data_IF_524689583270
#
_entry.id   IF_524689583270
#
_cell.length_a   1.000
_cell.length_b   1.000
_cell.length_c   1.000
_cell.angle_alpha   90.00
_cell.angle_beta   90.00
_cell.angle_gamma   90.00
#
_symmetry.space_group_name_H-M   'P 1'
#
loop_
_entity.id
_entity.type
_entity.pdbx_description
1 polymer ?
#
# COMPACT_ATOMS: atom_id res chain seq x y z
N UNK A 1 0.04 -14.89 4.76
CA UNK A 1 1.40 -14.79 4.13
C UNK A 1 1.81 -13.77 4.55
N UNK A 2 0.68 -12.68 4.10
CA UNK A 2 1.52 -11.43 4.04
C UNK A 2 1.57 -10.85 2.75
N UNK A 3 1.24 -11.86 1.91
CA UNK A 3 1.15 -11.29 0.45
C UNK A 3 0.16 -10.72 -0.31
N UNK A 4 -0.03 -9.93 -0.95
CA UNK A 4 -1.07 -9.65 -1.92
C UNK A 4 -1.01 -10.43 -3.20
N UNK A 5 -2.32 -10.92 -3.67
CA UNK A 5 -2.45 -11.61 -5.00
C UNK A 5 -1.49 -11.23 -6.21
N UNK A 6 -1.05 -10.19 -6.36
CA UNK A 6 0.06 -9.42 -7.63
C UNK A 6 1.73 -9.99 -6.81
N UNK A 7 1.81 -10.01 -6.08
CA UNK A 7 2.90 -10.95 -5.63
C UNK A 7 3.00 -12.72 -5.97
N UNK A 8 1.83 -12.66 -6.26
CA UNK A 8 1.95 -14.54 -6.79
C UNK A 8 1.65 -14.79 -8.35
N UNK A 9 0.72 -14.01 -8.83
CA UNK A 9 0.43 -13.75 -10.18
C UNK A 9 -0.20 -12.21 -10.54
N UNK A 10 0.03 -11.74 -11.56
CA UNK A 10 -1.08 -10.93 -12.20
C UNK A 10 -2.34 -11.46 -12.77
N UNK A 11 -2.82 -12.98 -12.96
CA UNK A 11 -4.15 -13.59 -13.25
C UNK A 11 -4.99 -13.72 -12.57
N UNK A 12 -4.56 -13.68 -11.41
CA UNK A 12 -5.95 -13.88 -10.65
C UNK A 12 -5.97 -12.55 -9.24
N UNK A 13 -7.31 -12.13 -8.99
CA UNK A 13 -7.62 -11.21 -7.95
C UNK A 13 -7.45 -12.14 -6.88
N UNK A 14 -7.22 -11.77 -5.45
CA UNK A 14 -7.91 -12.09 -4.09
C UNK A 14 -8.03 -11.36 -3.53
N UNK A 15 -8.54 -11.48 -2.24
CA UNK A 15 -8.56 -10.53 -1.24
C UNK A 15 -8.59 -9.26 -1.79
N UNK A 16 -9.52 -9.08 -2.88
CA UNK A 16 -10.02 -7.69 -3.17
C UNK A 16 -11.69 -7.91 -4.11
N UNK A 17 -12.01 -6.41 -4.15
CA UNK A 17 -13.63 -6.43 -4.29
C UNK A 17 -13.93 -4.76 -4.36
N UNK A 18 -14.89 -4.96 -5.51
CA UNK A 18 -15.99 -3.78 -5.07
C UNK A 18 -16.99 -3.63 -4.65
N UNK A 19 -18.01 -3.33 -3.67
CA UNK A 19 -18.68 -3.40 -2.91
C UNK A 19 -19.77 -1.75 -2.96
N UNK A 20 -20.84 -1.92 -2.79
CA UNK A 20 -21.97 -0.89 -2.92
C UNK A 20 -22.53 -0.75 -1.47
N UNK A 21 -22.73 0.46 -0.98
CA UNK A 21 -23.34 0.28 0.33
C UNK A 21 -25.00 0.26 -0.25
N UNK A 22 -26.07 -0.25 1.02
CA UNK A 22 -27.11 -0.25 0.81
C UNK A 22 -27.85 0.74 0.73
N UNK A 23 -29.40 0.85 0.51
CA UNK A 23 -29.77 2.17 0.62
C UNK A 23 -29.80 3.16 1.89
N UNK A 24 -29.21 2.87 3.28
CA UNK A 24 -28.94 3.05 4.59
C UNK A 24 -27.35 3.97 4.46
N UNK A 25 -26.53 3.29 3.35
CA UNK A 25 -25.58 3.62 3.51
C UNK A 25 -24.47 2.55 4.35
N UNK A 26 -24.98 1.53 4.34
CA UNK A 26 -24.35 0.51 4.90
C UNK A 26 -23.04 -0.64 4.25
N UNK A 27 -22.72 -1.01 4.76
CA UNK A 27 -21.85 -1.90 3.88
C UNK A 27 -21.16 -3.27 4.98
N UNK A 28 -21.19 -4.50 4.00
CA UNK A 28 -20.86 -5.64 5.00
C UNK A 28 -19.52 -6.46 3.94
N UNK A 29 -18.32 -6.45 4.81
CA UNK A 29 -16.70 -7.15 3.71
C UNK A 29 -17.14 -8.45 4.59
N UNK A 30 -16.83 -9.79 4.08
CA UNK A 30 -16.39 -10.83 4.82
C UNK A 30 -14.90 -10.99 4.11
N UNK A 31 -14.17 -11.00 4.98
CA UNK A 31 -12.45 -11.39 4.46
C UNK A 31 -11.71 -12.39 5.95
N UNK A 32 -10.70 -12.77 5.80
CA UNK A 32 -9.72 -13.26 6.60
C UNK A 32 -8.90 -12.12 7.22
N UNK A 33 -8.54 -11.73 8.70
CA UNK A 33 -7.54 -11.37 9.12
C UNK A 33 -6.64 -11.03 8.47
N UNK A 34 -6.51 -9.76 7.85
CA UNK A 34 -4.79 -9.56 7.40
C UNK A 34 -3.65 -9.93 8.39
N UNK A 35 -2.75 -9.87 8.09
CA UNK A 35 -1.09 -10.17 8.50
C UNK A 35 -0.32 -8.85 8.33
N UNK A 36 0.26 -8.34 9.40
CA UNK A 36 1.49 -7.07 8.87
C UNK A 36 2.20 -8.12 8.17
N UNK A 37 3.14 -7.47 7.22
CA UNK A 37 4.14 -7.44 5.90
C UNK A 37 4.98 -6.85 6.49
N UNK A 38 6.39 -7.66 5.49
CA UNK A 38 8.01 -6.60 5.18
C UNK A 38 7.74 -6.00 4.13
N UNK A 39 8.12 -4.57 3.40
CA UNK A 39 7.93 -4.20 1.93
C UNK A 39 9.58 -4.69 1.78
N UNK A 40 9.38 -5.12 0.48
CA UNK A 40 11.05 -5.72 -0.25
C UNK A 40 12.01 -4.60 0.04
N UNK A 41 13.37 -5.18 0.69
CA UNK A 41 14.18 -4.31 0.70
C UNK A 41 15.16 -4.65 -0.18
N UNK A 42 14.98 -5.04 -1.27
CA UNK A 42 16.23 -5.52 -2.14
C UNK A 42 16.73 -4.52 -3.67
N UNK A 43 15.75 -3.74 -3.63
CA UNK A 43 15.51 -2.59 -4.38
C UNK A 43 16.05 -0.99 -3.56
N UNK A 44 15.61 0.33 -4.79
CA UNK A 44 16.18 0.86 -3.95
C UNK A 44 15.57 2.25 -2.82
N UNK A 45 14.07 1.51 -2.35
CA UNK A 45 13.80 2.37 -1.45
C UNK A 45 14.18 1.27 0.09
N UNK A 46 14.34 -0.39 -0.12
CA UNK A 46 15.04 -0.84 0.56
C UNK A 46 16.19 -0.54 0.78
N UNK A 47 16.81 0.15 0.10
CA UNK A 47 18.53 0.63 0.41
C UNK A 47 18.34 1.99 1.25
N UNK A 48 17.42 2.71 1.06
CA UNK A 48 17.11 3.94 1.79
C UNK A 48 16.49 3.89 2.86
N UNK A 49 15.82 2.67 3.47
CA UNK A 49 15.02 2.15 4.43
C UNK A 49 16.33 1.80 5.26
N UNK A 50 17.10 0.97 4.60
CA UNK A 50 18.52 0.57 5.60
C UNK A 50 19.78 1.35 5.95
N UNK A 51 19.83 2.41 4.74
CA UNK A 51 20.70 3.60 5.11
C UNK A 51 20.21 4.33 6.51
N UNK A 52 18.74 4.23 7.08
CA UNK A 52 18.34 5.22 7.96
C UNK A 52 18.44 3.77 9.38
N UNK A 53 19.14 2.79 8.81
CA UNK A 53 18.72 2.02 10.20
C UNK A 53 17.33 1.33 10.38
N UNK A 54 16.42 1.65 9.66
CA UNK A 54 14.97 1.30 10.07
C UNK A 54 14.27 -0.27 9.26
N UNK A 55 13.48 -0.88 10.13
CA UNK A 55 13.02 -2.18 9.58
C UNK A 55 11.81 -1.41 8.74
N UNK A 56 11.61 -2.97 7.57
CA UNK A 56 10.80 -2.54 6.20
C UNK A 56 9.52 -3.23 7.22
N UNK A 57 8.91 -3.35 8.32
CA UNK A 57 7.52 -3.59 8.49
C UNK A 57 6.31 -2.73 8.69
N UNK A 58 5.51 -3.13 8.08
CA UNK A 58 3.97 -2.93 8.16
C UNK A 58 3.21 -3.38 8.75
N UNK A 59 2.14 -2.63 9.91
CA UNK A 59 1.56 -3.33 10.91
C UNK A 59 0.09 -3.83 9.54
N UNK A 60 -0.69 -5.10 10.15
CA UNK A 60 -1.81 -5.89 9.61
C UNK A 60 -2.77 -4.79 9.13
N UNK A 61 -3.44 -4.30 8.11
CA UNK A 61 -4.08 -3.39 7.14
C UNK A 61 -4.96 -4.18 6.24
N UNK A 62 -6.33 -2.81 6.12
CA UNK A 62 -7.11 -3.28 5.06
C UNK A 62 -6.81 -1.89 4.02
N UNK A 63 -6.74 -1.81 2.79
CA UNK A 63 -7.09 -0.29 2.25
C UNK A 63 -8.17 -0.37 1.75
N UNK A 64 -9.16 0.84 1.81
CA UNK A 64 -10.09 1.06 0.92
C UNK A 64 -10.21 2.49 0.17
N UNK A 65 -10.53 2.41 -0.76
CA UNK A 65 -10.90 3.20 -1.65
C UNK A 65 -12.79 3.73 -1.66
N UNK A 66 -12.89 5.31 -1.68
CA UNK A 66 -14.15 4.96 -1.26
C UNK A 66 -14.54 6.29 -1.91
N UNK A 67 -15.85 6.13 -2.39
CA UNK A 67 -16.55 7.11 -3.47
C UNK A 67 -17.70 7.35 -3.26
N UNK A 68 -18.75 8.53 -3.33
CA UNK A 68 -20.00 8.59 -3.68
C UNK A 68 -20.28 10.07 -4.69
N UNK A 69 -21.20 10.34 -5.33
CA UNK A 69 -21.67 11.51 -6.08
C UNK A 69 -21.51 12.31 -5.61
N UNK A 70 -20.70 13.85 -5.59
CA UNK A 70 -20.57 15.14 -4.75
C UNK A 70 -19.87 14.65 -3.82
N UNK A 71 -19.46 14.00 -3.38
CA UNK A 71 -18.13 13.74 -2.38
C UNK A 71 -16.65 13.50 -2.88
N UNK A 72 -15.45 14.07 -2.31
CA UNK A 72 -14.30 13.65 -2.23
C UNK A 72 -14.00 12.65 -2.03
N UNK A 73 -13.35 11.43 -3.04
CA UNK A 73 -12.53 10.36 -2.85
C UNK A 73 -12.01 10.12 -1.92
N UNK A 74 -11.98 9.28 -0.83
CA UNK A 74 -11.50 8.70 0.40
C UNK A 74 -10.49 7.58 -0.21
N UNK A 75 -9.58 7.92 -0.39
CA UNK A 75 -8.33 6.80 -0.06
C UNK A 75 -7.76 6.66 1.53
N UNK A 76 -8.12 5.31 1.91
CA UNK A 76 -7.48 5.33 3.61
C UNK A 76 -6.91 3.48 3.71
N UNK A 77 -6.40 3.47 4.90
CA UNK A 77 -6.52 2.20 5.25
C UNK A 77 -6.78 1.95 7.22
N UNK A 78 -7.64 0.44 7.29
CA UNK A 78 -8.27 0.38 8.51
C UNK A 78 -6.55 -0.41 9.05
N UNK A 79 -6.11 -0.06 10.04
CA UNK A 79 -5.04 -1.10 10.92
C UNK A 79 -5.80 -1.95 11.79
N UNK A 80 -4.80 -3.00 12.02
CA UNK A 80 -5.64 -3.97 12.92
C UNK A 80 -4.59 -3.69 14.85
N UNK A 81 -5.74 -3.38 16.10
CA UNK A 81 -5.23 -3.17 16.94
C UNK A 81 -4.51 -3.94 17.40
N UNK A 82 -3.59 -3.49 18.28
CA UNK A 82 -2.47 -4.79 18.81
C UNK A 82 -1.43 -5.54 18.05
N UNK A 83 -1.52 -4.71 16.61
CA UNK A 83 -0.06 -5.39 15.96
C UNK A 83 1.21 -4.76 16.22
N UNK A 84 2.45 -5.28 16.73
CA UNK A 84 3.50 -4.36 17.16
C UNK A 84 4.51 -3.31 16.54
N UNK A 85 4.07 -3.30 14.96
CA UNK A 85 4.45 -2.02 14.44
C UNK A 85 3.13 -0.91 13.99
N UNK A 86 2.52 -0.61 14.80
CA UNK A 86 1.51 0.47 14.56
C UNK A 86 2.39 1.70 15.23
N UNK A 87 3.08 1.68 15.95
CA UNK A 87 3.87 3.08 16.22
C UNK A 87 4.85 3.09 15.39
N UNK A 88 5.97 2.36 14.79
CA UNK A 88 7.09 2.32 13.89
C UNK A 88 6.64 1.95 11.95
N UNK A 89 5.15 2.10 11.73
CA UNK A 89 4.76 1.27 10.39
C UNK A 89 6.56 2.41 9.21
N UNK A 90 6.85 1.27 8.65
CA UNK A 90 8.09 1.72 7.73
C UNK A 90 7.47 3.17 7.01
N UNK A 91 6.24 3.13 6.60
CA UNK A 91 5.81 4.00 5.19
C UNK A 91 4.79 4.76 6.22
N UNK A 92 4.85 4.92 7.20
CA UNK A 92 4.14 6.12 8.09
C UNK A 92 2.90 6.26 7.73
N UNK A 93 2.21 5.19 7.12
CA UNK A 93 0.75 5.17 7.11
C UNK A 93 -0.05 5.09 8.13
N UNK A 94 -0.08 4.77 9.57
CA UNK A 94 -0.65 3.88 10.31
C UNK A 94 -1.03 5.20 11.12
N UNK A 95 -2.23 5.84 11.55
CA UNK A 95 -2.71 7.21 12.69
C UNK A 95 -3.69 5.96 13.98
N UNK A 96 -3.91 7.27 14.85
CA UNK A 96 -4.53 6.34 15.99
C UNK A 96 -6.42 6.23 15.62
N UNK A 97 -6.50 7.41 14.66
CA UNK A 97 -8.16 7.09 13.98
C UNK A 97 -8.26 6.08 13.15
N UNK A 98 -7.09 5.79 12.72
CA UNK A 98 -7.41 4.20 11.64
C UNK A 98 -7.38 3.13 12.19
N UNK A 99 -7.12 3.35 13.73
CA UNK A 99 -7.06 1.44 14.32
C UNK A 99 -8.33 1.06 14.39
N UNK A 100 -8.51 -0.50 14.42
CA UNK A 100 -9.77 -0.92 14.01
C UNK A 100 -9.19 -2.34 15.38
N UNK A 101 -10.49 -2.40 16.21
CA UNK A 101 -10.52 -3.38 17.11
C UNK A 101 -11.03 -4.22 16.39
N UNK A 102 -10.59 -5.51 16.61
CA UNK A 102 -11.71 -6.81 16.30
C UNK A 102 -12.41 -7.59 17.31
N UNK A 103 -13.64 -7.46 17.37
CA UNK A 103 -14.06 -8.18 18.53
C UNK A 103 -14.55 -9.70 17.57
N UNK A 104 -14.32 -10.28 18.80
CA UNK A 104 -14.49 -11.99 18.72
C UNK A 104 -16.12 -12.68 18.36
N UNK A 105 -16.75 -11.41 19.68
CA UNK A 105 -18.29 -11.46 19.26
C UNK A 105 -18.93 -9.75 19.42
N UNK A 106 -19.31 -9.06 18.54
CA UNK A 106 -19.96 -8.04 18.68
C UNK A 106 -21.15 -7.99 18.35
N UNK A 107 -22.03 -7.85 19.49
CA UNK A 107 -23.81 -7.77 19.16
C UNK A 107 -24.35 -7.24 18.16
N UNK A 108 -23.91 -5.84 17.12
CA UNK A 108 -23.92 -5.62 16.40
C UNK A 108 -23.64 -6.23 14.90
N UNK A 109 -22.74 -7.52 14.84
CA UNK A 109 -22.48 -8.13 13.63
C UNK A 109 -23.93 -8.76 13.13
N UNK A 110 -24.01 -8.79 11.92
CA UNK A 110 -24.70 -9.21 11.11
C UNK A 110 -24.72 -10.99 11.13
N UNK A 111 -23.57 -11.18 11.42
CA UNK A 111 -22.57 -12.79 11.28
C UNK A 111 -22.62 -13.13 12.26
N UNK A 112 -23.52 -13.85 12.98
CA UNK A 112 -23.17 -14.26 14.43
C UNK A 112 -21.92 -15.31 14.77
N UNK A 113 -21.42 -14.73 15.55
CA UNK A 113 -20.40 -15.98 16.38
C UNK A 113 -18.84 -15.80 15.25
N UNK A 114 -18.77 -14.49 14.31
CA UNK A 114 -17.54 -13.99 13.62
C UNK A 114 -17.07 -13.04 13.93
N UNK A 115 -15.72 -13.07 14.23
CA UNK A 115 -14.82 -11.81 14.61
C UNK A 115 -15.25 -10.45 13.74
N UNK A 116 -15.53 -8.92 13.83
CA UNK A 116 -16.01 -8.65 13.19
C UNK A 116 -14.96 -6.90 13.87
N UNK A 117 -15.28 -6.31 12.91
CA UNK A 117 -14.88 -4.44 13.19
C UNK A 117 -16.06 -3.91 12.33
N UNK A 118 -16.48 -2.86 13.00
CA UNK A 118 -17.11 -1.68 12.71
C UNK A 118 -16.70 -0.58 12.93
N UNK A 119 -16.61 -0.41 11.55
CA UNK A 119 -15.83 1.21 11.17
C UNK A 119 -17.22 2.06 10.24
N UNK A 120 -17.07 3.21 10.80
CA UNK A 120 -17.59 4.22 10.02
C UNK A 120 -17.04 5.27 9.01
N UNK A 121 -16.57 5.16 7.66
CA UNK A 121 -16.31 6.06 6.94
C UNK A 121 -17.03 7.55 6.97
N UNK A 122 -16.56 8.77 6.93
CA UNK A 122 -17.17 10.18 6.59
C UNK A 122 -16.63 10.89 5.32
N UNK A 123 -16.95 11.07 4.61
CA UNK A 123 -17.10 11.71 3.40
C UNK A 123 -16.79 12.99 2.95
N UNK A 124 -16.27 14.23 3.05
CA UNK A 124 -16.12 15.17 2.36
C UNK A 124 -16.81 15.75 1.61
N UNK A 125 -17.34 16.45 1.53
CA UNK A 125 -17.84 17.32 0.07
C UNK A 125 -16.92 17.45 -1.22
N UNK A 126 -17.27 17.21 -2.25
CA UNK A 126 -15.61 17.55 -3.10
C UNK A 126 -16.23 19.06 -3.79
N UNK A 127 -14.79 19.84 -3.64
CA UNK A 127 -14.81 21.31 -3.88
C UNK A 127 -14.45 21.10 -5.36
N UNK A 128 -14.54 22.57 -5.69
CA UNK A 128 -14.25 22.52 -7.43
C UNK A 128 -12.29 22.31 -7.35
N UNK A 129 -12.26 23.29 -6.25
CA UNK A 129 -10.26 22.37 -6.33
C UNK A 129 -9.77 20.85 -6.24
N UNK A 130 -10.75 20.53 -5.92
CA UNK A 130 -10.68 19.01 -5.31
C UNK A 130 -11.18 18.14 -6.72
N UNK A 131 -11.72 18.95 -7.80
CA UNK A 131 -12.11 18.50 -9.91
C UNK A 131 -11.09 18.49 -9.96
N UNK A 132 -10.16 20.20 -9.74
CA UNK A 132 -9.02 20.05 -11.11
C UNK A 132 -7.96 19.48 -10.52
N UNK A 133 -7.87 18.92 -9.19
CA UNK A 133 -6.65 17.93 -9.18
C UNK A 133 -6.67 16.93 -9.14
N UNK A 134 -7.88 16.01 -9.99
CA UNK A 134 -8.06 14.91 -10.57
C UNK A 134 -7.87 13.82 -9.03
N UNK A 135 -8.41 12.87 -9.07
CA UNK A 135 -8.08 11.54 -8.33
C UNK A 135 -6.25 11.01 -7.52
N UNK A 136 -6.61 11.04 -6.28
CA UNK A 136 -5.07 10.78 -5.69
C UNK A 136 -4.53 9.73 -6.42
N UNK A 137 -3.39 9.42 -6.85
CA UNK A 137 -2.94 8.84 -7.54
C UNK A 137 -3.38 8.60 -8.96
N UNK A 138 -4.32 9.30 -9.45
CA UNK A 138 -4.22 9.67 -11.25
C UNK A 138 -2.06 9.13 -11.76
N UNK A 139 -2.64 9.25 -13.21
CA UNK A 139 -1.67 8.77 -13.59
C UNK A 139 -0.63 9.96 -13.86
N UNK A 140 0.84 10.28 -13.31
CA UNK A 140 1.73 11.13 -13.35
C UNK A 140 2.18 11.38 -14.95
N UNK A 141 1.84 10.57 -15.69
CA UNK A 141 1.94 11.23 -17.38
C UNK A 141 0.39 12.35 -17.54
N UNK A 142 -0.38 12.26 -16.37
CA UNK A 142 -1.46 13.36 -16.77
C UNK A 142 -1.11 14.74 -16.33
N UNK A 143 -0.20 14.93 -15.42
CA UNK A 143 0.51 15.63 -14.51
C UNK A 143 1.38 16.62 -15.47
N UNK A 144 2.32 15.48 -16.09
CA UNK A 144 3.54 16.27 -16.71
C UNK A 144 2.60 16.41 -18.19
N UNK A 145 2.68 18.03 -19.14
CA UNK A 145 2.66 18.44 -20.24
C UNK A 145 4.06 17.34 -21.50
N UNK A 146 4.15 16.06 -21.42
CA UNK A 146 5.32 14.92 -21.80
C UNK A 146 5.27 14.03 -21.87
N UNK A 147 5.51 13.48 -22.92
CA UNK A 147 5.13 12.36 -23.43
C UNK A 147 5.42 11.07 -23.42
N UNK A 148 6.27 10.82 -21.90
CA UNK A 148 6.35 9.88 -21.04
C UNK A 148 5.89 8.18 -21.20
N UNK A 149 6.04 8.07 -22.12
CA UNK A 149 5.51 5.93 -21.90
C UNK A 149 6.48 5.27 -20.78
N UNK A 150 5.55 4.92 -20.08
CA UNK A 150 6.61 4.38 -18.99
C UNK A 150 6.57 2.30 -19.81
N UNK A 151 7.56 2.15 -19.94
CA UNK A 151 8.27 1.20 -21.14
C UNK A 151 8.25 -0.22 -20.15
N UNK A 152 8.18 -0.14 -18.74
CA UNK A 152 8.89 -0.88 -17.74
C UNK A 152 7.76 -1.30 -16.86
N UNK A 153 7.92 -2.98 -16.02
CA UNK A 153 7.43 -3.38 -15.17
C UNK A 153 7.26 -2.12 -14.10
N UNK A 154 6.13 -1.78 -12.98
CA UNK A 154 6.61 -1.43 -11.70
C UNK A 154 7.68 -1.78 -10.89
N UNK A 155 8.54 -1.40 -10.56
CA UNK A 155 10.10 -1.72 -10.33
C UNK A 155 11.08 -2.62 -10.86
N UNK A 156 10.64 -2.21 -12.18
CA UNK A 156 12.46 -2.06 -12.71
C UNK A 156 13.22 -0.80 -12.68
N UNK A 157 13.97 -0.73 -12.22
CA UNK A 157 15.51 0.38 -12.46
C UNK A 157 15.43 1.54 -13.75
N UNK A 158 15.43 2.23 -13.76
CA UNK A 158 15.50 3.39 -14.94
C UNK A 158 16.81 2.35 -15.51
N UNK A 159 16.75 2.50 -16.86
CA UNK A 159 18.12 2.17 -17.71
C UNK A 159 18.88 2.36 -17.79
N UNK A 160 19.08 3.81 -17.02
CA UNK A 160 20.25 4.92 -17.01
C UNK A 160 20.96 4.41 -15.34
N UNK A 161 20.41 3.46 -14.75
CA UNK A 161 21.11 3.01 -13.18
C UNK A 161 21.01 1.31 -13.81
N UNK A 162 20.57 0.79 -14.54
CA UNK A 162 20.80 -0.43 -15.47
C UNK A 162 22.56 0.19 -15.89
N UNK A 163 22.26 0.73 -16.82
CA UNK A 163 23.77 1.17 -17.67
C UNK A 163 25.19 1.85 -16.32
N UNK A 164 24.91 2.31 -15.84
CA UNK A 164 25.56 2.70 -14.50
C UNK A 164 26.79 1.57 -14.12
N UNK A 165 25.79 0.35 -13.73
CA UNK A 165 26.10 -1.18 -13.09
C UNK A 165 26.93 -1.57 -14.23
N UNK A 166 26.53 -1.82 -15.05
CA UNK A 166 27.35 -2.02 -16.35
C UNK A 166 28.51 -2.04 -16.55
N UNK A 167 29.07 -0.61 -16.36
CA UNK A 167 30.08 0.23 -16.37
C UNK A 167 31.63 -0.23 -15.33
N UNK A 168 30.51 -0.92 -13.97
CA UNK A 168 31.76 -1.53 -13.32
C UNK A 168 31.82 -3.02 -13.58
N UNK A 169 32.80 -3.45 -14.59
CA UNK A 169 34.16 -3.92 -14.56
C UNK A 169 35.32 -4.08 -13.71
N UNK A 170 35.54 -5.73 -13.07
CA UNK A 170 36.98 -5.46 -12.53
C UNK A 170 38.66 -5.58 -13.57
N UNK A 171 39.13 -4.28 -13.92
CA UNK A 171 39.73 -4.35 -14.33
C UNK A 171 41.27 -4.30 -13.72
N UNK A 172 41.98 -5.35 -13.59
CA UNK A 172 43.70 -5.95 -13.72
C UNK A 172 44.43 -5.06 -12.68
N UNK A 173 44.65 -6.14 -11.18
CA UNK A 173 45.74 -5.40 -11.08
C UNK A 173 46.21 -6.72 -10.03
N UNK A 174 46.59 -7.90 -10.60
CA UNK A 174 47.31 -8.81 -10.25
C UNK A 174 48.81 -9.03 -10.05
N UNK A 175 49.15 -9.43 -8.85
CA UNK A 175 50.93 -9.42 -8.86
C UNK A 175 51.93 -8.16 -8.49
N UNK A 176 51.85 -7.98 -7.60
CA UNK A 176 53.06 -7.61 -6.86
C UNK A 176 53.03 -7.76 -5.11
N UNK A 177 53.47 -8.50 -4.59
CA UNK A 177 54.90 -8.74 -3.21
C UNK A 177 54.79 -9.98 -3.22
N UNK A 178 55.88 -10.70 -3.75
CA UNK A 178 56.52 -12.02 -3.16
C UNK A 178 57.90 -11.64 -2.71
N UNK A 179 58.32 -11.03 -0.90
CA UNK A 179 59.16 -11.40 -0.41
C UNK A 179 58.90 -11.93 1.25
#
# INVERSE_FOLDING_TARGET
DGRYDIQNSIEEMDCRGIFRTDADGKYLIRTVRPLGYYIPLDGPVGQMVMAQKRHGMRPAHIHFLISAPGYRELVTALYVAGDPHLEDDVVFGASGDLVAEIKDADPASPVPGVPSVHFEFKLSRETEADRRAGRVGADPGQVVEGNGKATGSYGAPPPEVVAAEQQKKPGFLGGLFRK
#
